data_IF_935413115455
#
_entry.id   IF_935413115455
#
_cell.length_a   1.000
_cell.length_b   1.000
_cell.length_c   1.000
_cell.angle_alpha   90.00
_cell.angle_beta   90.00
_cell.angle_gamma   90.00
#
_symmetry.space_group_name_H-M   'P 1'
#
loop_
_entity.id
_entity.type
_entity.pdbx_description
1 polymer ?
#
# COMPACT_ATOMS: atom_id res chain seq x y z
N UNK A 1 -12.48 -22.01 -4.86
CA UNK A 1 -12.10 -21.80 -6.26
C UNK A 1 -11.10 -22.88 -7.20
N UNK A 2 -11.11 -22.63 -8.32
CA UNK A 2 -10.19 -23.31 -8.92
C UNK A 2 -9.05 -22.78 -8.74
N UNK A 3 -7.79 -23.80 -8.78
CA UNK A 3 -6.44 -23.50 -8.60
C UNK A 3 -6.11 -22.46 -9.00
N UNK A 4 -5.82 -22.91 -10.45
CA UNK A 4 -5.26 -22.33 -11.68
C UNK A 4 -5.81 -20.83 -11.94
N UNK A 5 -7.34 -20.73 -11.47
CA UNK A 5 -7.93 -19.38 -11.83
C UNK A 5 -7.68 -18.66 -10.66
N UNK A 6 -7.36 -18.93 -9.33
CA UNK A 6 -6.54 -18.23 -8.09
C UNK A 6 -4.88 -17.87 -8.52
N UNK A 7 -4.08 -18.60 -9.22
CA UNK A 7 -3.15 -18.03 -9.39
C UNK A 7 -2.67 -17.26 -10.65
N UNK A 8 -4.13 -17.50 -11.74
CA UNK A 8 -4.20 -16.16 -12.60
C UNK A 8 -4.27 -15.07 -12.07
N UNK A 9 -5.55 -14.70 -10.86
CA UNK A 9 -6.15 -13.67 -10.52
C UNK A 9 -4.59 -12.93 -9.59
N UNK A 10 -4.11 -13.52 -8.79
CA UNK A 10 -2.76 -13.13 -8.51
C UNK A 10 -1.81 -12.44 -9.38
N UNK A 11 -1.62 -13.35 -10.46
CA UNK A 11 -0.42 -12.83 -11.16
C UNK A 11 -1.16 -11.25 -12.52
N UNK A 12 -2.28 -11.04 -12.63
CA UNK A 12 -3.20 -10.31 -13.13
C UNK A 12 -3.13 -9.22 -11.85
N UNK A 13 -3.25 -9.18 -10.76
CA UNK A 13 -3.45 -8.27 -9.96
C UNK A 13 -2.00 -7.64 -10.12
N UNK A 14 -1.01 -8.63 -9.87
CA UNK A 14 0.37 -7.81 -9.62
C UNK A 14 0.66 -7.10 -10.64
N UNK A 15 0.87 -7.74 -11.93
CA UNK A 15 0.78 -6.85 -13.32
C UNK A 15 -0.34 -4.91 -13.21
N UNK A 16 -1.57 -5.62 -12.90
CA UNK A 16 -2.10 -4.26 -12.83
C UNK A 16 -1.41 -3.24 -11.52
N UNK A 17 -1.53 -3.25 -10.73
CA UNK A 17 -0.64 -2.78 -9.71
C UNK A 17 0.86 -2.08 -9.98
N UNK A 18 1.79 -3.15 -10.91
CA UNK A 18 3.00 -2.15 -11.36
C UNK A 18 2.17 -1.22 -12.41
N UNK A 19 1.41 -1.86 -13.55
CA UNK A 19 0.91 -0.86 -14.55
C UNK A 19 0.73 0.29 -13.99
N UNK A 20 0.22 0.62 -12.93
CA UNK A 20 -0.50 1.95 -12.61
C UNK A 20 0.51 2.81 -11.90
N UNK A 21 1.85 2.14 -11.23
CA UNK A 21 2.27 2.81 -10.05
C UNK A 21 2.58 3.80 -10.70
N UNK A 22 3.56 4.26 -11.31
CA UNK A 22 3.76 5.81 -11.75
C UNK A 22 2.53 6.75 -11.49
N UNK A 23 1.47 6.24 -12.03
CA UNK A 23 0.34 7.33 -12.02
C UNK A 23 -0.52 7.31 -10.19
N UNK A 24 -0.41 6.24 -9.78
CA UNK A 24 -0.78 6.27 -8.23
C UNK A 24 0.45 7.28 -7.70
N UNK A 25 1.79 7.39 -7.92
CA UNK A 25 2.63 7.54 -7.23
C UNK A 25 2.37 9.07 -7.42
N UNK A 26 2.27 9.67 -8.88
CA UNK A 26 1.93 11.17 -8.98
C UNK A 26 0.86 12.05 -8.51
N UNK A 27 -0.50 10.86 -8.26
CA UNK A 27 -1.46 11.38 -8.25
C UNK A 27 -1.64 11.18 -6.52
N UNK A 28 -1.72 10.48 -6.36
CA UNK A 28 -1.62 9.93 -4.31
C UNK A 28 -0.08 10.54 -3.62
N UNK A 29 0.69 11.63 -3.89
CA UNK A 29 1.99 11.77 -3.49
C UNK A 29 1.87 12.20 -2.03
N UNK A 30 0.73 13.06 -1.48
CA UNK A 30 0.64 13.18 0.03
C UNK A 30 -0.21 12.50 0.85
N UNK A 31 0.01 12.27 2.13
CA UNK A 31 -0.65 11.85 3.05
C UNK A 31 -1.83 12.44 3.12
N UNK A 32 -3.17 11.29 3.59
CA UNK A 32 -4.24 11.73 3.75
C UNK A 32 -4.28 12.11 4.90
N UNK A 33 -5.50 13.14 5.20
CA UNK A 33 -6.23 13.56 6.85
C UNK A 33 -5.88 12.72 7.89
N UNK A 34 -6.65 11.25 7.44
CA UNK A 34 -7.38 9.80 8.05
C UNK A 34 -6.32 9.18 7.98
N UNK A 35 -5.22 9.63 7.82
CA UNK A 35 -4.12 8.69 8.58
C UNK A 35 -3.67 9.06 9.86
N UNK A 36 -4.06 10.19 10.77
CA UNK A 36 -3.78 10.32 11.28
C UNK A 36 -4.11 9.44 12.32
N UNK A 37 -5.19 8.92 12.45
CA UNK A 37 -5.71 7.51 13.11
C UNK A 37 -4.56 7.04 13.72
N UNK A 38 -3.47 6.86 13.12
CA UNK A 38 -2.30 5.95 13.69
C UNK A 38 -1.59 6.25 14.27
N UNK A 39 -1.42 7.58 14.51
CA UNK A 39 -0.62 8.33 15.62
C UNK A 39 -1.39 7.92 16.81
N UNK A 40 -2.17 6.92 17.76
CA UNK A 40 -3.07 7.17 18.47
C UNK A 40 -2.13 5.61 19.26
N UNK A 41 -2.09 4.76 17.81
CA UNK A 41 -1.36 3.06 18.25
C UNK A 41 0.05 3.28 17.78
N UNK A 42 1.05 4.37 17.54
CA UNK A 42 2.08 4.33 17.20
C UNK A 42 3.38 4.85 18.14
N UNK A 43 4.16 4.65 19.33
CA UNK A 43 5.14 5.08 19.38
C UNK A 43 6.21 4.83 19.32
N UNK A 44 7.33 6.00 19.92
CA UNK A 44 8.55 5.92 19.66
C UNK A 44 9.31 4.70 20.01
N UNK A 45 9.89 4.16 19.06
CA UNK A 45 10.48 3.23 19.14
C UNK A 45 9.99 1.45 18.55
N UNK A 46 8.53 1.89 18.20
CA UNK A 46 7.76 0.64 17.84
C UNK A 46 8.11 0.17 16.92
N UNK A 47 8.37 -1.07 16.39
CA UNK A 47 9.00 -1.86 15.30
C UNK A 47 7.60 -2.40 14.37
N UNK A 48 7.01 -1.59 13.12
CA UNK A 48 6.44 -1.60 12.35
C UNK A 48 6.33 -2.17 11.00
N UNK A 49 5.51 -3.05 10.62
CA UNK A 49 5.64 -3.19 9.28
C UNK A 49 4.37 -2.67 8.07
N UNK A 50 4.65 -2.05 7.19
CA UNK A 50 3.74 -1.58 6.40
C UNK A 50 3.52 -2.20 4.89
N UNK A 51 3.06 -3.48 4.76
CA UNK A 51 2.33 -4.13 3.26
C UNK A 51 1.84 -3.87 2.69
N UNK A 52 2.11 -4.01 1.47
CA UNK A 52 1.63 -2.93 0.22
C UNK A 52 1.36 -1.40 0.32
N UNK A 53 2.79 -0.76 1.06
CA UNK A 53 3.21 0.35 1.53
C UNK A 53 3.22 1.44 0.03
N UNK A 54 2.75 0.66 -1.40
CA UNK A 54 2.74 1.96 -2.40
C UNK A 54 4.47 3.01 -2.67
N UNK A 55 3.75 3.96 -2.66
CA UNK A 55 4.63 4.85 -2.58
C UNK A 55 5.63 5.10 -1.22
N UNK A 56 4.60 4.94 -0.14
CA UNK A 56 5.46 4.78 1.00
C UNK A 56 4.80 6.29 1.81
N UNK A 57 3.82 6.76 1.73
CA UNK A 57 3.30 7.88 2.25
C UNK A 57 2.95 7.73 3.77
N UNK A 58 2.86 6.51 4.51
CA UNK A 58 2.78 6.67 5.41
C UNK A 58 3.71 6.33 6.45
N UNK A 59 5.48 6.59 5.71
CA UNK A 59 6.06 7.05 6.37
C UNK A 59 6.19 8.29 6.79
N UNK A 60 5.37 9.10 6.52
CA UNK A 60 5.59 10.60 6.67
C UNK A 60 4.79 11.15 7.74
N UNK A 61 4.08 9.81 8.32
CA UNK A 61 3.28 9.97 9.70
C UNK A 61 3.57 10.60 10.60
#
# INVERSE_FOLDING_TARGET
>A
MKKDYAEYLLKKTKEDYNLIAEDFSRTRWNIWAEFSIFRDYVKGGDEILDIGCGNGRLLEL
#
